data_IF_727831584575
#
_entry.id   IF_727831584575
#
_cell.length_a   1.000
_cell.length_b   1.000
_cell.length_c   1.000
_cell.angle_alpha   90.00
_cell.angle_beta   90.00
_cell.angle_gamma   90.00
#
_symmetry.space_group_name_H-M   'P 1'
#
loop_
_entity.id
_entity.type
_entity.pdbx_description
1 polymer ?
#
# COMPACT_ATOMS: atom_id res chain seq x y z
N UNK A 1 47.90 12.26 -42.47
CA UNK A 1 46.52 12.86 -42.53
C UNK A 1 45.96 11.55 -42.17
N UNK A 2 45.46 11.46 -41.37
CA UNK A 2 44.00 11.04 -41.01
C UNK A 2 43.29 9.86 -41.25
N UNK A 3 42.43 9.50 -40.74
CA UNK A 3 41.38 9.36 -39.87
C UNK A 3 40.78 8.16 -38.75
N UNK A 4 41.11 8.42 -37.59
CA UNK A 4 39.81 7.80 -36.50
C UNK A 4 38.86 7.13 -37.01
N UNK A 5 38.25 6.23 -36.07
CA UNK A 5 36.87 6.14 -35.84
C UNK A 5 37.12 4.67 -35.12
N UNK A 6 37.02 4.47 -33.95
CA UNK A 6 35.79 5.07 -32.46
C UNK A 6 34.72 3.25 -32.90
N UNK A 7 35.69 2.82 -31.23
CA UNK A 7 35.22 1.56 -30.71
C UNK A 7 33.74 1.95 -30.47
N UNK A 8 32.94 0.81 -31.55
CA UNK A 8 31.76 0.59 -30.55
C UNK A 8 31.05 0.29 -29.34
N UNK A 9 31.32 1.01 -28.73
CA UNK A 9 30.69 0.79 -27.02
C UNK A 9 29.21 0.48 -27.72
N UNK A 10 28.65 -0.71 -27.71
CA UNK A 10 27.65 -1.86 -27.12
C UNK A 10 26.94 -1.06 -25.80
N UNK A 11 26.71 0.15 -25.25
CA UNK A 11 26.04 0.70 -24.92
C UNK A 11 24.42 -0.16 -24.97
N UNK A 12 24.03 -1.47 -24.63
CA UNK A 12 22.71 -1.74 -24.91
C UNK A 12 22.02 -0.57 -23.79
N UNK A 13 21.15 0.51 -23.87
CA UNK A 13 20.52 1.51 -23.41
C UNK A 13 19.58 0.19 -22.73
N UNK A 14 20.01 0.06 -21.85
CA UNK A 14 18.79 -0.26 -20.56
C UNK A 14 17.94 0.55 -20.32
N UNK A 15 16.81 0.74 -21.14
CA UNK A 15 15.53 1.76 -20.48
C UNK A 15 14.91 1.02 -19.00
N UNK A 16 16.40 1.58 -18.35
CA UNK A 16 15.31 1.18 -16.99
C UNK A 16 14.38 2.22 -16.86
N UNK A 17 13.36 2.00 -16.91
CA UNK A 17 12.03 2.67 -16.49
C UNK A 17 12.49 3.10 -15.12
N UNK A 18 12.12 4.80 -15.11
CA UNK A 18 12.02 5.36 -13.90
C UNK A 18 10.85 5.06 -13.49
N UNK A 19 10.17 3.94 -12.87
CA UNK A 19 9.24 4.36 -11.90
C UNK A 19 9.37 5.66 -11.29
N UNK A 20 8.37 6.23 -11.92
CA UNK A 20 8.45 7.89 -10.74
C UNK A 20 8.63 7.71 -9.46
N UNK A 21 9.56 7.55 -8.79
CA UNK A 21 9.46 7.38 -7.20
C UNK A 21 8.30 7.91 -6.56
N UNK A 22 7.23 8.78 -7.08
CA UNK A 22 6.21 9.04 -6.28
C UNK A 22 5.11 7.94 -6.62
N UNK A 23 4.77 7.74 -7.38
CA UNK A 23 4.17 6.84 -8.33
C UNK A 23 4.09 5.12 -8.01
N UNK A 24 3.47 4.65 -6.74
CA UNK A 24 3.35 3.37 -6.21
C UNK A 24 2.13 2.71 -7.16
N UNK A 25 2.30 1.57 -7.93
CA UNK A 25 1.02 0.34 -8.21
C UNK A 25 1.29 0.12 -6.80
N UNK A 26 0.14 -0.55 -6.19
CA UNK A 26 0.07 -1.59 -5.13
C UNK A 26 -0.67 -2.56 -5.71
N UNK A 27 -0.66 -3.91 -5.01
CA UNK A 27 -1.84 -4.93 -4.86
C UNK A 27 -1.86 -4.88 -3.36
N UNK A 28 -2.88 -5.07 -3.21
CA UNK A 28 -3.73 -5.04 -1.59
C UNK A 28 -4.76 -5.89 -1.21
N UNK A 29 -4.37 -6.79 -0.69
CA UNK A 29 -5.30 -7.81 0.29
C UNK A 29 -6.06 -7.33 1.49
N UNK A 30 -7.37 -7.54 1.54
CA UNK A 30 -8.22 -7.34 2.70
C UNK A 30 -8.44 -8.95 3.11
N UNK A 31 -7.67 -9.29 4.42
CA UNK A 31 -7.61 -10.69 4.88
C UNK A 31 -8.69 -10.46 6.27
N UNK A 32 -9.63 -11.55 6.71
CA UNK A 32 -10.37 -11.37 7.68
C UNK A 32 -9.84 -12.31 8.73
N UNK A 33 -8.99 -11.87 9.55
CA UNK A 33 -8.45 -13.21 10.37
C UNK A 33 -9.89 -13.11 11.71
N UNK A 34 -10.98 -13.51 12.06
CA UNK A 34 -11.93 -13.84 12.44
C UNK A 34 -12.77 -12.39 13.15
N UNK A 35 -12.80 -11.67 11.86
CA UNK A 35 -13.17 -10.15 11.93
C UNK A 35 -14.98 -10.37 11.94
N UNK A 36 -15.89 -9.81 12.73
CA UNK A 36 -17.21 -9.98 12.88
C UNK A 36 -17.60 -9.32 11.60
N UNK A 37 -18.55 -10.32 11.21
CA UNK A 37 -19.34 -10.26 9.67
C UNK A 37 -18.66 -10.53 8.30
N UNK A 38 -16.77 -10.73 8.48
CA UNK A 38 -16.34 -10.87 7.48
C UNK A 38 -16.25 -12.38 7.65
N UNK A 39 -15.83 -13.22 6.60
CA UNK A 39 -15.33 -14.91 6.39
C UNK A 39 -14.19 -14.74 5.04
N UNK A 40 -13.63 -15.77 5.56
CA UNK A 40 -12.08 -16.06 4.53
C UNK A 40 -12.67 -16.42 3.00
N UNK A 41 -13.92 -16.22 2.80
CA UNK A 41 -14.67 -16.09 1.06
C UNK A 41 -14.15 -14.81 0.87
N UNK A 42 -14.35 -13.82 1.73
CA UNK A 42 -14.18 -12.62 1.45
C UNK A 42 -13.24 -11.82 1.31
N UNK A 43 -12.09 -12.51 0.91
CA UNK A 43 -10.60 -12.09 0.49
C UNK A 43 -10.59 -11.37 -0.59
N UNK A 44 -10.39 -10.51 -0.92
CA UNK A 44 -10.08 -9.14 -2.15
C UNK A 44 -9.14 -8.53 -2.36
N UNK A 45 -8.44 -9.19 -3.55
CA UNK A 45 -7.08 -8.43 -3.92
C UNK A 45 -7.70 -7.11 -4.97
N UNK A 46 -6.50 -5.90 -4.42
CA UNK A 46 -7.29 -4.54 -5.07
C UNK A 46 -6.35 -4.16 -5.47
N UNK A 47 -5.86 -3.76 -6.73
CA UNK A 47 -4.14 -2.96 -7.37
C UNK A 47 -5.13 -1.32 -7.15
N UNK A 48 -3.99 -1.36 -6.37
CA UNK A 48 -4.30 0.60 -5.97
C UNK A 48 -3.22 1.33 -6.32
N UNK A 49 -3.44 2.29 -7.04
CA UNK A 49 -2.02 3.51 -7.21
C UNK A 49 -2.30 4.67 -6.52
N UNK A 50 -1.23 4.73 -5.87
CA UNK A 50 -0.91 5.93 -4.68
C UNK A 50 0.07 6.69 -5.24
N UNK A 51 -0.20 8.32 -4.77
CA UNK A 51 0.89 9.07 -5.28
C UNK A 51 1.22 10.12 -4.40
N UNK A 52 2.77 9.83 -3.65
CA UNK A 52 3.28 10.32 -3.07
C UNK A 52 3.14 11.99 -3.09
N UNK A 53 3.31 12.92 -4.64
CA UNK A 53 3.84 13.84 -5.29
C UNK A 53 2.18 14.28 -4.57
N UNK A 54 1.12 13.54 -4.57
CA UNK A 54 -0.01 14.10 -4.59
C UNK A 54 -1.20 13.43 -3.97
N UNK A 55 -0.45 13.67 -2.19
CA UNK A 55 -1.23 12.80 -1.43
C UNK A 55 -3.30 13.18 -1.09
N UNK A 56 -3.66 13.96 -1.98
CA UNK A 56 -5.35 14.09 -2.22
C UNK A 56 -5.60 12.91 -3.30
N UNK A 57 -4.71 12.17 -4.15
CA UNK A 57 -5.14 11.33 -4.64
C UNK A 57 -5.27 9.73 -3.27
N UNK A 58 -6.71 9.28 -3.19
CA UNK A 58 -6.87 8.71 -1.71
C UNK A 58 -7.83 7.39 -2.64
N UNK A 59 -7.04 6.10 -3.09
CA UNK A 59 -7.97 5.53 -3.30
C UNK A 59 -8.99 4.57 -2.34
N UNK A 60 -10.29 4.93 -3.15
CA UNK A 60 -11.03 3.94 -1.97
C UNK A 60 -11.77 2.60 -2.69
N UNK A 61 -12.31 2.08 -2.17
CA UNK A 61 -13.05 0.65 -1.99
C UNK A 61 -13.73 0.18 -1.27
N UNK A 62 -15.26 -0.94 -1.60
CA UNK A 62 -16.13 -1.03 -0.48
C UNK A 62 -15.97 -2.64 -0.47
N UNK A 63 -16.35 -3.23 0.65
CA UNK A 63 -16.25 -4.72 0.93
C UNK A 63 -17.20 -4.85 2.06
N UNK A 64 -18.28 -5.45 2.06
CA UNK A 64 -19.26 -5.53 2.74
C UNK A 64 -19.86 -4.11 3.62
N UNK A 65 -20.39 -3.21 3.07
CA UNK A 65 -20.38 -1.64 3.34
C UNK A 65 -18.91 -1.23 4.76
N UNK A 66 -18.11 -1.41 4.45
CA UNK A 66 -17.27 -0.60 4.68
C UNK A 66 -16.39 -0.33 3.74
N UNK A 67 -15.78 1.31 3.54
CA UNK A 67 -15.28 1.55 2.71
C UNK A 67 -13.84 1.75 3.45
N UNK A 68 -13.25 1.50 2.64
CA UNK A 68 -11.29 1.47 2.82
C UNK A 68 -11.16 2.36 1.98
N UNK A 69 -9.71 3.30 2.58
CA UNK A 69 -9.26 5.01 1.90
C UNK A 69 -7.70 4.45 2.56
N UNK A 70 -7.34 4.85 0.85
CA UNK A 70 -5.82 4.37 1.08
C UNK A 70 -5.25 5.76 0.98
N UNK A 71 -3.67 6.00 1.70
CA UNK A 71 -3.04 7.00 1.09
C UNK A 71 -1.35 6.91 1.37
N UNK A 72 -0.84 7.14 1.00
CA UNK A 72 0.98 7.21 1.54
C UNK A 72 0.98 9.20 1.61
N UNK A 73 2.01 9.18 2.52
CA UNK A 73 2.39 10.60 2.65
C UNK A 73 4.07 10.41 2.20
N UNK A 74 4.81 11.76 2.06
CA UNK A 74 6.56 11.84 2.01
C UNK A 74 6.63 12.21 3.35
N UNK A 75 7.11 12.17 4.44
CA UNK A 75 7.74 12.31 5.52
C UNK A 75 9.08 12.44 5.71
N UNK A 76 9.66 11.54 5.55
CA UNK A 76 11.18 11.35 5.77
C UNK A 76 11.49 10.24 4.52
N UNK A 77 11.98 10.77 3.57
CA UNK A 77 12.79 10.02 2.56
C UNK A 77 14.26 10.06 2.98
N UNK A 78 14.52 8.95 3.90
CA UNK A 78 16.13 8.86 4.12
C UNK A 78 16.93 8.05 2.85
N UNK A 79 18.44 7.98 3.04
CA UNK A 79 19.08 7.95 2.20
C UNK A 79 19.05 6.31 1.87
N UNK A 80 18.48 5.26 1.53
CA UNK A 80 17.78 4.18 0.77
C UNK A 80 18.26 2.90 1.77
N UNK A 81 16.80 2.47 1.73
CA UNK A 81 15.83 2.36 1.37
C UNK A 81 15.32 3.41 1.98
N UNK A 82 13.77 3.97 1.19
CA UNK A 82 13.03 4.85 0.99
C UNK A 82 12.21 4.06 1.89
N UNK A 83 11.42 5.21 3.13
CA UNK A 83 11.11 4.96 4.16
C UNK A 83 9.33 5.66 3.75
N UNK A 84 7.97 5.12 3.47
CA UNK A 84 7.51 5.88 3.21
C UNK A 84 6.12 5.80 4.15
N UNK A 85 5.26 6.65 4.50
CA UNK A 85 4.59 6.67 5.88
C UNK A 85 3.09 6.00 4.67
N UNK A 86 2.04 5.07 5.31
CA UNK A 86 1.18 4.59 4.53
C UNK A 86 0.31 4.16 5.80
N UNK A 87 -1.10 4.71 5.27
CA UNK A 87 -2.38 4.95 5.96
C UNK A 87 -3.34 4.48 5.24
N UNK A 88 -4.15 3.95 6.00
CA UNK A 88 -5.34 3.62 6.43
C UNK A 88 -6.74 3.72 6.76
N UNK A 89 -7.55 4.54 6.31
CA UNK A 89 -9.03 5.15 6.97
C UNK A 89 -9.75 3.77 6.64
N UNK A 90 -10.54 3.02 7.49
CA UNK A 90 -11.76 2.37 7.38
C UNK A 90 -13.05 2.86 8.02
N UNK A 91 -13.77 3.20 7.12
CA UNK A 91 -14.99 3.82 7.47
C UNK A 91 -15.94 2.61 7.40
N UNK A 92 -16.65 2.00 8.71
CA UNK A 92 -17.65 1.02 8.86
C UNK A 92 -19.14 1.82 8.35
N UNK A 93 -20.57 0.92 8.03
CA UNK A 93 -21.23 1.66 8.02
C UNK A 93 -21.89 2.58 9.33
N UNK A 94 -22.75 3.56 9.30
CA UNK A 94 -23.24 3.85 10.55
C UNK A 94 -23.78 3.36 11.81
N UNK A 95 -23.71 3.71 12.57
CA UNK A 95 -23.36 4.96 13.38
C UNK A 95 -21.96 4.52 13.91
N UNK A 96 -20.95 3.71 13.57
CA UNK A 96 -19.75 3.50 14.16
C UNK A 96 -18.60 4.42 13.64
N UNK A 97 -18.05 5.29 14.18
CA UNK A 97 -16.57 5.72 13.93
C UNK A 97 -16.15 5.24 12.76
N UNK A 98 -14.72 6.18 12.21
CA UNK A 98 -13.90 5.94 11.32
C UNK A 98 -13.16 5.61 12.28
N UNK A 99 -12.39 4.50 11.68
CA UNK A 99 -10.62 3.79 12.14
C UNK A 99 -9.63 4.28 11.68
N UNK A 100 -8.69 4.33 11.82
CA UNK A 100 -7.39 4.86 11.29
C UNK A 100 -6.08 3.90 11.86
N UNK A 101 -5.14 3.47 10.96
CA UNK A 101 -3.91 3.17 10.87
C UNK A 101 -3.05 3.47 9.86
N UNK A 102 -1.48 3.31 10.80
CA UNK A 102 -0.53 4.15 9.95
C UNK A 102 0.48 2.71 10.26
N UNK A 103 1.35 2.89 9.05
CA UNK A 103 2.79 2.00 9.39
C UNK A 103 3.77 2.49 8.31
N UNK A 104 4.88 2.66 9.15
CA UNK A 104 5.91 3.04 7.72
C UNK A 104 6.22 1.67 6.96
N UNK A 105 6.52 2.13 5.79
CA UNK A 105 6.66 0.87 5.06
C UNK A 105 7.72 1.47 4.08
N UNK A 106 8.39 -0.30 3.46
CA UNK A 106 9.21 0.19 3.25
C UNK A 106 9.73 -0.06 1.52
N UNK A 107 10.32 0.88 0.53
CA UNK A 107 10.38 1.25 -0.42
C UNK A 107 11.69 1.17 -1.31
N UNK A 108 11.96 0.32 -1.70
CA UNK A 108 13.19 0.32 -2.45
C UNK A 108 12.94 0.30 -4.28
N UNK A 109 13.21 1.55 -4.70
CA UNK A 109 12.95 2.07 -6.21
C UNK A 109 14.02 1.40 -7.13
N UNK A 110 14.78 0.89 -6.85
CA UNK A 110 15.82 0.22 -7.72
C UNK A 110 15.35 -1.23 -7.50
N UNK A 111 14.27 -1.87 -6.68
CA UNK A 111 13.86 -2.99 -7.12
C UNK A 111 12.21 -3.19 -7.22
N UNK A 112 11.83 -1.84 -7.32
CA UNK A 112 10.29 -1.72 -7.04
C UNK A 112 9.49 -2.69 -6.17
N UNK A 113 10.28 -2.90 -4.97
CA UNK A 113 9.58 -3.47 -4.13
C UNK A 113 8.78 -2.65 -3.00
N UNK A 114 7.67 -3.02 -2.51
CA UNK A 114 6.87 -1.84 -1.25
C UNK A 114 6.28 -3.29 -0.95
N UNK A 115 6.38 -3.32 0.75
CA UNK A 115 5.49 -4.10 1.60
C UNK A 115 4.93 -3.35 3.03
N UNK A 116 3.56 -3.42 3.02
CA UNK A 116 3.14 -2.96 4.33
C UNK A 116 2.17 -3.62 4.90
N UNK A 117 2.05 -3.62 5.87
CA UNK A 117 0.67 -4.95 6.46
C UNK A 117 0.20 -3.89 7.84
N UNK A 118 -0.85 -3.78 7.37
CA UNK A 118 -1.61 -3.04 9.01
C UNK A 118 -3.33 -4.02 9.28
N UNK A 119 -2.96 -4.20 10.47
CA UNK A 119 -3.75 -5.15 11.51
C UNK A 119 -4.60 -4.25 12.02
N UNK A 120 -6.15 -4.33 11.82
CA UNK A 120 -7.17 -3.88 12.79
C UNK A 120 -8.06 -4.74 13.65
N UNK A 121 -7.10 -4.68 14.77
CA UNK A 121 -7.81 -5.37 16.45
C UNK A 121 -9.08 -5.01 16.65
N UNK A 122 -10.08 -5.11 16.61
CA UNK A 122 -11.27 -5.12 17.58
C UNK A 122 -11.63 -5.79 19.06
N UNK A 123 -11.18 -4.91 19.84
CA UNK A 123 -10.86 -5.63 21.44
C UNK A 123 -12.46 -5.66 21.65
N UNK A 124 -13.45 -6.51 21.84
CA UNK A 124 -14.78 -6.61 21.89
C UNK A 124 -14.58 -6.14 23.74
N UNK A 125 -15.30 -5.24 24.22
CA UNK A 125 -15.70 -5.26 25.70
C UNK A 125 -16.62 -5.90 26.15
N UNK A 126 -16.32 -6.80 27.60
CA UNK A 126 -17.81 -7.98 27.83
C UNK A 126 -18.85 -7.31 27.56
N UNK A 127 -19.04 -6.36 27.64
CA UNK A 127 -20.24 -5.13 27.48
C UNK A 127 -21.14 -5.42 26.10
N UNK A 128 -20.22 -5.46 25.06
CA UNK A 128 -20.66 -5.17 23.65
C UNK A 128 -20.82 -6.63 23.52
N UNK A 129 -21.74 -7.27 22.40
CA UNK A 129 -21.99 -8.22 21.62
C UNK A 129 -21.09 -8.73 20.23
N UNK A 130 -19.87 -7.85 19.93
CA UNK A 130 -18.92 -8.38 18.69
C UNK A 130 -17.86 -9.09 19.62
N UNK A 131 -17.92 -10.27 19.07
CA UNK A 131 -16.44 -10.80 19.40
C UNK A 131 -15.02 -10.19 19.06
N UNK A 132 -13.69 -10.22 19.31
CA UNK A 132 -12.80 -9.89 19.46
C UNK A 132 -12.73 -10.44 17.81
N UNK A 133 -11.94 -9.52 16.96
CA UNK A 133 -10.93 -10.04 15.87
C UNK A 133 -10.63 -9.31 14.62
N UNK A 134 -9.65 -9.60 14.05
CA UNK A 134 -8.66 -9.15 13.65
C UNK A 134 -8.98 -8.89 12.01
N UNK A 135 -8.39 -8.04 11.10
CA UNK A 135 -8.57 -7.71 9.60
C UNK A 135 -7.03 -7.34 9.04
N UNK A 136 -6.89 -7.99 8.15
CA UNK A 136 -5.48 -7.62 8.13
C UNK A 136 -5.62 -6.97 6.75
N UNK A 137 -4.79 -5.84 6.48
CA UNK A 137 -4.68 -5.19 5.02
C UNK A 137 -3.10 -4.85 4.82
N UNK A 138 -2.91 -5.79 3.98
CA UNK A 138 -1.80 -6.05 3.38
C UNK A 138 -1.59 -5.28 1.73
N UNK A 139 -0.45 -4.32 1.66
CA UNK A 139 -0.24 -4.23 0.44
C UNK A 139 1.22 -4.35 -0.10
N UNK A 140 1.46 -5.00 -1.33
CA UNK A 140 2.57 -5.14 -1.75
C UNK A 140 2.70 -4.92 -3.28
N UNK A 141 4.15 -4.54 -3.89
CA UNK A 141 4.62 -4.60 -5.31
C UNK A 141 5.57 -5.43 -5.22
N UNK A 142 5.59 -6.61 -6.06
CA UNK A 142 5.76 -7.54 -6.39
C UNK A 142 6.22 -7.59 -7.94
N UNK A 143 7.59 -7.24 -8.20
CA UNK A 143 8.29 -7.34 -9.73
C UNK A 143 7.62 -7.25 -10.87
#
# INVERSE_FOLDING_TARGET
MSKILITMLAAVFSTASQASLTQLELSCNLIPLDYPGFSLDDIQERTVMLDAANPAAKPLFTVKDHTFIVSVNRTDITDIPHILDFYLQVQPPAPAAPVRAYSASYFNPGTGKHHSRLELLHYGDKAEPYPTGQLVFECQRYE
#
